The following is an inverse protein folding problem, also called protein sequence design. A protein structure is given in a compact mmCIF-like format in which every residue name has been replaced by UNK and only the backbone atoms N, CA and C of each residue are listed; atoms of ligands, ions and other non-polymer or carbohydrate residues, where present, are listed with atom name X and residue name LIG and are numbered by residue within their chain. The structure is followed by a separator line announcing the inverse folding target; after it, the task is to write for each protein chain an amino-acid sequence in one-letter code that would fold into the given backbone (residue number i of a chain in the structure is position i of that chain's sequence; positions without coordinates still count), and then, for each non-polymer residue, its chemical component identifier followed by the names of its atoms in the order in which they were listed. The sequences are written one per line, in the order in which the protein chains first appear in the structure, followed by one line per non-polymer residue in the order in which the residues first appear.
data_IF_852654850869
#
_entry.id   IF_852654850869
#
_cell.length_a   1.000
_cell.length_b   1.000
_cell.length_c   1.000
_cell.angle_alpha   90.00
_cell.angle_beta   90.00
_cell.angle_gamma   90.00
#
_symmetry.space_group_name_H-M   'P 1'
#
loop_
_entity.id
_entity.type
_entity.pdbx_description
1 polymer ?
#
# COMPACT_ATOMS: atom_id res chain seq x y z
N UNK A 1 11.27 -16.65 10.42
CA UNK A 1 11.06 -15.34 10.13
C UNK A 1 12.44 -14.48 10.67
N UNK A 2 13.23 -15.23 11.75
CA UNK A 2 14.15 -14.36 12.30
C UNK A 2 15.78 -14.53 11.56
N UNK A 3 15.80 -15.51 10.71
CA UNK A 3 17.01 -15.87 10.13
C UNK A 3 17.47 -14.48 9.11
N UNK A 4 16.06 -14.15 8.36
CA UNK A 4 16.19 -13.30 7.57
C UNK A 4 16.30 -11.85 7.40
N UNK A 5 15.59 -11.51 8.85
CA UNK A 5 15.57 -10.62 9.64
C UNK A 5 17.06 -9.75 9.90
N UNK A 6 17.61 -11.32 10.53
CA UNK A 6 19.37 -10.75 10.99
C UNK A 6 19.87 -10.68 9.91
N UNK A 7 20.27 -11.06 8.66
CA UNK A 7 20.40 -11.00 7.17
C UNK A 7 20.55 -9.64 6.53
N UNK A 8 19.34 -9.52 6.68
CA UNK A 8 18.69 -8.05 6.40
C UNK A 8 19.34 -7.01 7.39
N UNK A 9 19.35 -7.26 8.75
CA UNK A 9 20.16 -6.15 9.88
C UNK A 9 21.38 -5.86 9.53
N UNK A 10 22.11 -6.93 8.85
CA UNK A 10 23.57 -6.84 8.73
C UNK A 10 24.09 -6.00 7.37
N UNK A 11 22.99 -5.80 6.69
CA UNK A 11 22.81 -4.82 5.29
C UNK A 11 22.79 -3.08 5.87
N UNK A 12 22.56 -2.82 7.01
CA UNK A 12 22.00 -1.38 6.93
C UNK A 12 22.51 -0.91 7.67
N UNK A 13 23.32 -0.03 7.59
CA UNK A 13 24.39 1.22 7.68
C UNK A 13 23.79 2.05 8.90
N UNK A 14 24.60 1.82 10.10
CA UNK A 14 24.01 2.52 10.69
C UNK A 14 25.62 3.13 11.66
N UNK A 15 25.05 4.54 12.27
CA UNK A 15 25.92 5.06 12.47
C UNK A 15 26.70 4.71 14.18
N UNK A 16 27.64 4.86 14.43
CA UNK A 16 28.22 3.87 15.76
C UNK A 16 27.48 4.20 16.25
N UNK A 17 27.11 3.09 17.15
CA UNK A 17 26.40 2.90 18.90
C UNK A 17 24.89 3.03 18.58
N UNK A 18 24.01 3.45 17.43
CA UNK A 18 23.36 3.34 16.92
C UNK A 18 22.27 1.79 16.07
N UNK A 19 23.18 1.31 15.96
CA UNK A 19 23.07 -0.34 15.62
C UNK A 19 22.02 -1.07 16.81
N UNK A 20 22.48 -0.52 18.64
CA UNK A 20 21.80 -1.00 19.58
C UNK A 20 20.57 -0.48 20.10
N UNK A 21 20.43 0.40 19.62
CA UNK A 21 19.51 1.33 19.82
C UNK A 21 17.52 0.91 19.38
N UNK A 22 16.75 0.22 19.83
CA UNK A 22 15.75 -0.01 19.42
C UNK A 22 15.07 0.61 18.77
N UNK A 23 14.58 2.29 18.38
CA UNK A 23 14.20 3.03 17.96
C UNK A 23 15.37 3.14 16.60
N UNK A 24 16.62 3.15 16.57
CA UNK A 24 16.95 3.17 15.39
C UNK A 24 16.90 2.08 14.59
N UNK A 25 17.36 1.14 14.94
CA UNK A 25 16.94 -0.71 14.38
C UNK A 25 15.65 -0.84 13.44
N UNK A 26 14.46 -0.28 14.33
CA UNK A 26 13.19 -0.22 14.05
C UNK A 26 13.15 0.53 13.19
N UNK A 27 13.28 1.94 12.97
CA UNK A 27 13.00 2.81 11.82
C UNK A 27 14.13 2.49 10.67
N UNK A 28 15.03 1.55 10.92
CA UNK A 28 15.83 1.23 9.42
C UNK A 28 15.12 0.19 8.67
N UNK A 29 14.20 -0.75 9.77
CA UNK A 29 13.33 -1.68 9.19
C UNK A 29 12.23 -1.34 8.84
N UNK A 30 11.15 -0.22 9.04
CA UNK A 30 10.19 0.63 8.66
C UNK A 30 10.71 1.16 7.39
N UNK A 31 11.79 2.06 6.95
CA UNK A 31 12.20 2.37 6.22
C UNK A 31 12.71 1.82 5.01
N UNK A 32 12.60 0.55 5.19
CA UNK A 32 13.12 -0.38 4.26
C UNK A 32 12.00 -1.86 3.84
N UNK A 33 10.95 -1.70 4.75
CA UNK A 33 9.91 -2.70 4.47
C UNK A 33 8.70 -1.09 3.60
N UNK A 34 9.03 -0.22 4.24
CA UNK A 34 8.19 0.95 4.09
C UNK A 34 8.28 1.32 2.53
N UNK A 35 9.50 1.37 1.95
CA UNK A 35 10.05 1.54 0.62
C UNK A 35 9.63 0.81 -0.05
N UNK A 36 9.00 -0.44 -0.26
CA UNK A 36 8.73 -1.47 -0.99
C UNK A 36 7.31 -1.33 -1.32
N UNK A 37 6.41 -0.30 -0.85
CA UNK A 37 5.33 -0.19 -1.45
C UNK A 37 5.34 0.82 -2.77
N UNK A 38 5.62 -0.40 -4.08
CA UNK A 38 5.62 0.90 -5.05
C UNK A 38 4.03 1.18 -5.69
N UNK A 39 4.11 2.60 -5.05
CA UNK A 39 2.82 3.50 -5.21
C UNK A 39 2.24 3.83 -6.18
N UNK A 40 3.13 3.61 -7.77
CA UNK A 40 3.01 3.57 -8.96
C UNK A 40 2.18 1.84 -9.31
N UNK A 41 2.80 0.93 -8.57
CA UNK A 41 1.75 -0.40 -9.22
C UNK A 41 0.68 -0.67 -8.24
N UNK A 42 0.66 -0.18 -7.19
CA UNK A 42 -0.72 0.31 -5.97
C UNK A 42 -1.96 0.94 -6.85
N UNK A 43 -1.27 1.92 -7.45
CA UNK A 43 -2.28 3.22 -8.00
C UNK A 43 -2.49 2.66 -9.34
N UNK A 44 -1.69 1.39 -10.10
CA UNK A 44 -2.31 0.74 -11.14
C UNK A 44 -3.44 -0.06 -10.96
N UNK A 45 -3.21 -0.93 -10.08
CA UNK A 45 -4.20 -1.37 -9.00
C UNK A 45 -5.34 -1.00 -8.75
N UNK A 46 -5.19 -0.21 -8.21
CA UNK A 46 -6.54 0.72 -8.05
C UNK A 46 -7.13 1.68 -8.90
N UNK A 47 -6.31 1.74 -9.84
CA UNK A 47 -6.86 2.48 -11.30
C UNK A 47 -7.99 1.30 -12.36
N UNK A 48 -7.05 0.19 -11.96
CA UNK A 48 -7.62 -1.03 -13.27
C UNK A 48 -8.72 -1.47 -12.30
N UNK A 49 -9.25 -1.66 -11.18
CA UNK A 49 -10.45 -1.92 -10.41
C UNK A 49 -11.63 -1.47 -11.04
N UNK A 50 -12.38 -2.29 -11.82
CA UNK A 50 -13.54 -2.85 -12.45
C UNK A 50 -14.82 -3.57 -11.61
N UNK A 51 -16.13 -3.19 -11.42
CA UNK A 51 -16.92 -3.68 -10.89
C UNK A 51 -16.92 -5.11 -11.86
N UNK A 52 -17.04 -6.85 -10.79
CA UNK A 52 -17.00 -7.64 -11.93
C UNK A 52 -18.42 -8.29 -12.21
N UNK A 53 -18.77 -9.20 -12.78
CA UNK A 53 -20.20 -9.29 -13.72
C UNK A 53 -20.35 -10.29 -12.30
N UNK A 54 -21.76 -9.74 -11.84
CA UNK A 54 -22.56 -10.78 -10.58
C UNK A 54 -21.54 -10.30 -9.37
N UNK A 55 -20.36 -9.35 -9.35
CA UNK A 55 -20.02 -8.49 -8.19
C UNK A 55 -21.30 -7.76 -7.63
N UNK A 56 -21.76 -7.47 -6.06
CA UNK A 56 -22.37 -6.22 -5.73
C UNK A 56 -21.78 -5.71 -5.37
N UNK A 57 -22.33 -4.04 -5.52
CA UNK A 57 -21.48 -3.14 -5.70
C UNK A 57 -20.69 -2.83 -4.23
N UNK A 58 -21.42 -3.18 -3.10
CA UNK A 58 -20.86 -2.99 -1.70
C UNK A 58 -19.30 -3.62 -1.78
N UNK A 59 -19.00 -4.75 -2.28
CA UNK A 59 -17.57 -5.72 -2.57
C UNK A 59 -16.63 -4.93 -3.23
N UNK A 60 -17.23 -4.10 -4.38
CA UNK A 60 -16.55 -3.42 -4.90
C UNK A 60 -16.05 -2.04 -4.33
N UNK A 61 -16.96 -1.50 -3.87
CA UNK A 61 -16.47 0.06 -3.03
C UNK A 61 -15.60 -0.43 -2.03
N UNK A 62 -16.03 -1.64 -1.10
CA UNK A 62 -14.94 -2.36 -0.18
C UNK A 62 -13.32 -2.54 -0.35
N UNK A 63 -13.43 -2.69 -1.72
CA UNK A 63 -12.27 -3.02 -2.56
C UNK A 63 -11.34 -1.82 -2.55
N UNK A 64 -12.28 -0.97 -3.57
CA UNK A 64 -11.63 0.41 -3.72
C UNK A 64 -10.81 0.85 -2.09
N UNK A 65 -11.87 1.16 -1.22
CA UNK A 65 -11.40 1.71 0.05
C UNK A 65 -9.91 0.74 0.70
N UNK A 66 -9.59 -0.85 0.37
CA UNK A 66 -8.56 -1.73 0.72
C UNK A 66 -6.95 -0.86 0.15
N UNK A 67 -7.64 -0.43 -1.20
CA UNK A 67 -6.75 -0.77 -2.37
C UNK A 67 -5.92 0.62 -2.17
N UNK A 68 -6.91 1.83 -2.01
CA UNK A 68 -6.29 2.88 -1.79
C UNK A 68 -5.41 3.57 -0.55
N UNK A 69 -5.28 2.54 0.34
CA UNK A 69 -4.42 2.17 1.39
C UNK A 69 -3.05 2.87 1.20
N UNK A 70 -2.81 1.66 0.33
CA UNK A 70 -0.99 1.81 -0.46
C UNK A 70 -0.89 2.84 -1.55
N UNK A 71 -1.65 3.84 -1.62
CA UNK A 71 -1.48 4.55 -3.33
C UNK A 71 -1.12 6.14 -2.89
N UNK A 72 -0.89 6.23 -1.65
CA UNK A 72 -0.18 7.32 -0.67
C UNK A 72 -0.89 8.80 -1.33
N UNK A 73 -2.36 8.64 -2.18
CA UNK A 73 -2.55 9.65 -2.96
C UNK A 73 -3.03 10.99 -2.14
N UNK A 74 -3.05 11.08 -0.67
CA UNK A 74 -2.84 12.14 0.36
C UNK A 74 -4.46 12.57 0.36
N UNK A 75 -4.33 13.97 0.17
CA UNK A 75 -5.68 14.85 0.18
C UNK A 75 -6.55 14.21 -1.31
N UNK A 76 -6.35 13.80 -2.09
CA UNK A 76 -7.00 13.38 -3.13
C UNK A 76 -7.83 11.94 -2.95
N UNK A 77 -7.36 11.22 -2.07
CA UNK A 77 -7.88 9.88 -1.51
C UNK A 77 -9.44 9.75 -1.96
N UNK A 78 -10.12 10.54 -1.01
CA UNK A 78 -11.86 10.27 -1.13
C UNK A 78 -11.84 10.73 -2.79
N UNK A 79 -11.75 11.51 -3.11
CA UNK A 79 -12.33 12.40 -4.90
C UNK A 79 -11.60 11.15 -5.69
N UNK A 80 -10.70 10.45 -5.22
CA UNK A 80 -10.20 9.16 -6.36
C UNK A 80 -11.22 8.13 -6.27
N UNK A 81 -11.57 7.74 -4.81
CA UNK A 81 -12.27 6.57 -4.57
C UNK A 81 -13.74 7.07 -5.16
N UNK A 82 -14.55 8.10 -5.42
CA UNK A 82 -15.70 8.63 -5.99
C UNK A 82 -15.17 8.58 -7.77
N UNK A 83 -14.29 9.48 -7.94
CA UNK A 83 -14.22 8.80 -9.49
C UNK A 83 -14.49 7.74 -10.11
N UNK A 84 -13.42 6.97 -9.15
CA UNK A 84 -13.08 5.16 -9.60
C UNK A 84 -14.42 4.38 -9.97
N UNK A 85 -15.12 4.67 -8.38
CA UNK A 85 -16.34 4.48 -8.30
C UNK A 85 -17.25 4.35 -9.57
N UNK A 86 -17.81 6.13 -9.81
CA UNK A 86 -18.82 6.02 -11.26
C UNK A 86 -17.73 5.59 -12.53
N UNK A 87 -16.52 5.80 -12.76
CA UNK A 87 -15.74 5.01 -14.10
C UNK A 87 -15.74 4.03 -14.00
N UNK A 88 -16.00 2.71 -12.90
CA UNK A 88 -15.94 1.55 -12.43
C UNK A 88 -16.84 0.44 -12.34
N UNK A 89 -18.06 1.19 -11.94
CA UNK A 89 -19.31 1.02 -11.88
C UNK A 89 -19.67 -0.10 -13.25
N UNK A 90 -19.98 -1.56 -13.32
CA UNK A 90 -20.81 -1.97 -14.71
C UNK A 90 -22.09 -1.32 -14.34
N UNK A 91 -22.58 -1.41 -15.72
CA UNK A 91 -23.74 -0.43 -16.05
C UNK A 91 -24.53 -1.46 -16.23
N UNK A 92 -25.56 -1.93 -15.31
CA UNK A 92 -26.97 -2.34 -15.63
C UNK A 92 -28.07 -1.74 -15.92
N UNK A 93 -28.08 -2.42 -17.62
CA UNK A 93 -28.99 -2.65 -18.16
C UNK A 93 -30.57 -3.09 -18.02
#
# INVERSE_FOLDING_TARGET
MGRQAFELFRTFDFPPGDEKKYDSVRKKFEDHFIMNVNEVAESHKFMSRFQQQGEIIADFIQDLHKLVLNCNFGALKDRLIRDRIVSGVLDTK
#
